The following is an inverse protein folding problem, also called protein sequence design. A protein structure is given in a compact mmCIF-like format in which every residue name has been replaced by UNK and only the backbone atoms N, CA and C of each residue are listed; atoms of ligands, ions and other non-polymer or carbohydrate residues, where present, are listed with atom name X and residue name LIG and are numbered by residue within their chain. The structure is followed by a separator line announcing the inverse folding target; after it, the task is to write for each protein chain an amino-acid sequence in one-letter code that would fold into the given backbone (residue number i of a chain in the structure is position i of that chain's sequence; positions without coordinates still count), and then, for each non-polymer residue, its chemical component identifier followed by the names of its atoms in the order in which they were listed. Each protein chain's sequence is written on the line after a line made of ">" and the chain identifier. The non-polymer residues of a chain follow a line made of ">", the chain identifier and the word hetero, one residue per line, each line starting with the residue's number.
data_IF_611004450540
#
_entry.id   IF_611004450540
#
_cell.length_a   1.000
_cell.length_b   1.000
_cell.length_c   1.000
_cell.angle_alpha   90.00
_cell.angle_beta   90.00
_cell.angle_gamma   90.00
#
_symmetry.space_group_name_H-M   'P 1'
#
loop_
_entity.id
_entity.type
_entity.pdbx_description
1 polymer ?
#
# COMPACT_ATOMS: atom_id res chain seq x y z
N UNK A 1 2.47 16.11 4.85
CA UNK A 1 1.00 15.73 3.75
C UNK A 1 0.43 14.96 4.85
N UNK A 2 -0.63 15.00 5.41
CA UNK A 2 -1.06 13.87 6.08
C UNK A 2 -1.62 13.38 5.31
N UNK A 3 -1.83 11.77 5.02
CA UNK A 3 -2.77 10.42 4.91
C UNK A 3 -4.04 10.99 5.13
N UNK A 4 -5.02 11.95 4.67
CA UNK A 4 -6.16 11.85 5.30
C UNK A 4 -6.93 11.46 5.29
N UNK A 5 -6.55 9.87 5.28
CA UNK A 5 -7.95 9.14 5.46
C UNK A 5 -9.12 9.04 4.41
N UNK A 6 -8.48 8.90 2.96
CA UNK A 6 -9.10 8.42 1.81
C UNK A 6 -9.67 7.29 2.17
N UNK A 7 -11.21 6.63 2.40
CA UNK A 7 -11.59 5.67 3.11
C UNK A 7 -11.05 4.22 2.09
N UNK A 8 -10.48 3.52 3.10
CA UNK A 8 -9.44 2.65 2.39
C UNK A 8 -10.36 2.04 1.67
N UNK A 9 -9.56 1.54 0.42
CA UNK A 9 -10.61 0.86 -0.23
C UNK A 9 -11.19 -0.98 -0.12
N UNK A 10 -10.91 -0.77 1.22
CA UNK A 10 -11.56 -2.09 1.40
C UNK A 10 -12.37 -1.46 2.70
N UNK A 11 -13.33 -2.77 2.91
CA UNK A 11 -14.38 -2.54 3.92
C UNK A 11 -14.24 -3.70 5.27
N UNK A 12 -13.99 -2.73 6.06
CA UNK A 12 -13.65 -3.17 7.52
C UNK A 12 -14.64 -4.06 8.08
N UNK A 13 -14.48 -5.39 8.61
CA UNK A 13 -15.58 -6.04 9.07
C UNK A 13 -15.22 -6.18 10.11
N UNK A 14 -15.78 -5.58 11.46
CA UNK A 14 -15.41 -6.57 13.17
C UNK A 14 -16.13 -7.27 13.04
N UNK A 15 -15.43 -8.96 13.68
CA UNK A 15 -15.45 -10.09 14.11
C UNK A 15 -15.63 -9.65 15.58
N UNK A 16 -15.93 -10.78 16.16
CA UNK A 16 -15.67 -10.69 18.10
C UNK A 16 -14.50 -10.27 18.41
N UNK A 17 -13.41 -11.38 17.78
CA UNK A 17 -12.33 -10.74 18.14
C UNK A 17 -11.17 -10.66 17.08
N UNK A 18 -11.59 -9.89 15.83
CA UNK A 18 -10.66 -9.91 15.00
C UNK A 18 -11.42 -9.02 13.69
N UNK A 19 -10.90 -8.38 13.34
CA UNK A 19 -11.15 -7.30 12.13
C UNK A 19 -10.74 -8.16 10.55
N UNK A 20 -11.77 -8.21 9.56
CA UNK A 20 -11.80 -8.90 8.41
C UNK A 20 -11.62 -7.72 7.55
N UNK A 21 -11.03 -7.64 6.57
CA UNK A 21 -10.73 -6.44 5.31
C UNK A 21 -11.41 -7.49 3.99
N UNK A 22 -11.96 -6.63 3.76
CA UNK A 22 -12.44 -7.10 2.25
C UNK A 22 -12.15 -5.83 1.26
N UNK A 23 -12.28 -6.20 -0.52
CA UNK A 23 -12.16 -5.52 -1.29
C UNK A 23 -13.41 -5.07 -1.48
N UNK A 24 -14.04 -4.01 -2.22
CA UNK A 24 -14.80 -3.37 -3.05
C UNK A 24 -15.92 -4.30 -3.32
N UNK A 25 -15.22 -5.62 -4.22
CA UNK A 25 -16.07 -6.54 -5.09
C UNK A 25 -16.63 -7.77 -3.96
N UNK A 26 -15.82 -7.13 -2.45
CA UNK A 26 -16.27 -8.43 -1.62
C UNK A 26 -15.57 -9.55 -0.97
N UNK A 27 -13.79 -9.75 -2.10
CA UNK A 27 -13.06 -10.33 -2.26
C UNK A 27 -12.08 -10.53 -0.23
N UNK A 28 -11.78 -11.13 0.21
CA UNK A 28 -11.01 -11.60 1.47
C UNK A 28 -9.53 -11.03 0.94
N UNK A 29 -9.32 -9.64 1.73
CA UNK A 29 -8.02 -8.92 1.91
C UNK A 29 -6.71 -9.50 2.81
N UNK A 30 -7.49 -9.88 3.97
CA UNK A 30 -6.76 -9.92 5.04
C UNK A 30 -7.72 -9.94 6.40
N UNK A 31 -6.76 -10.06 7.96
CA UNK A 31 -7.19 -10.57 8.79
C UNK A 31 -6.55 -9.81 9.71
N UNK A 32 -6.42 -8.79 10.78
CA UNK A 32 -6.08 -8.26 11.77
C UNK A 32 -6.58 -7.89 13.23
N UNK A 33 -6.27 -8.15 14.51
CA UNK A 33 -6.77 -8.50 15.94
C UNK A 33 -6.74 -6.58 16.21
N UNK A 34 -6.43 -5.51 15.24
CA UNK A 34 -5.70 -4.26 16.01
C UNK A 34 -6.38 -3.39 14.78
N UNK A 35 -7.12 -2.71 15.54
CA UNK A 35 -7.71 -1.64 14.16
C UNK A 35 -6.22 -0.66 13.99
N UNK A 36 -5.28 -0.27 14.26
CA UNK A 36 -3.95 -0.03 13.73
C UNK A 36 -3.54 -0.32 13.08
N UNK A 37 -3.29 -1.76 12.94
CA UNK A 37 -2.74 -2.50 11.71
C UNK A 37 -4.12 -2.21 10.06
N UNK A 38 -5.65 -2.75 10.70
CA UNK A 38 -6.09 -2.29 9.66
C UNK A 38 -6.38 -0.76 8.79
N UNK A 39 -5.73 -0.19 9.31
CA UNK A 39 -5.31 1.47 9.24
C UNK A 39 -4.44 1.13 8.02
N UNK A 40 -3.32 0.31 8.37
CA UNK A 40 -1.80 0.87 8.21
C UNK A 40 -2.19 -0.13 6.59
N UNK A 41 -2.92 -1.19 6.72
CA UNK A 41 -2.89 -2.57 5.94
C UNK A 41 -4.04 -1.33 4.76
N UNK A 42 -4.95 -0.82 5.24
CA UNK A 42 -6.38 -0.34 4.19
C UNK A 42 -5.09 1.37 3.51
N UNK A 43 -4.00 1.84 4.47
CA UNK A 43 -3.54 3.33 3.56
C UNK A 43 -2.37 2.50 2.34
N UNK A 44 -2.22 1.48 2.61
CA UNK A 44 -0.75 0.64 1.86
C UNK A 44 -1.31 0.97 0.33
N UNK A 45 -2.32 0.84 -0.31
CA UNK A 45 -2.60 0.90 -1.84
C UNK A 45 -2.27 2.66 -2.59
N UNK A 46 -2.90 3.58 -1.35
CA UNK A 46 -2.23 4.83 -1.90
C UNK A 46 -0.83 5.33 -1.41
N UNK A 47 -0.31 4.62 -0.32
CA UNK A 47 1.12 4.91 -0.07
C UNK A 47 1.83 4.10 -1.30
N UNK A 48 1.45 3.18 -1.42
CA UNK A 48 2.51 2.29 -2.95
C UNK A 48 2.07 3.01 -4.31
N UNK A 49 0.71 4.01 -4.61
CA UNK A 49 0.58 4.81 -5.62
C UNK A 49 1.90 6.05 -5.26
N UNK A 50 1.54 7.01 -4.44
CA UNK A 50 2.74 7.58 -4.27
C UNK A 50 4.18 7.40 -4.23
N UNK A 51 4.50 6.27 -3.56
CA UNK A 51 5.56 5.70 -4.35
C UNK A 51 6.32 5.41 -5.32
N UNK A 52 5.34 4.77 -6.23
CA UNK A 52 5.33 4.75 -8.11
C UNK A 52 5.81 6.22 -8.64
N UNK A 53 4.90 6.99 -7.87
CA UNK A 53 4.68 8.54 -8.54
C UNK A 53 6.40 9.13 -8.13
N UNK A 54 6.61 9.01 -7.32
CA UNK A 54 7.90 9.94 -6.76
C UNK A 54 9.29 8.82 -7.20
N UNK A 55 9.00 7.62 -7.24
CA UNK A 55 9.78 6.77 -8.37
C UNK A 55 10.27 7.04 -10.03
N UNK A 56 9.28 7.42 -10.42
CA UNK A 56 9.14 7.40 -11.95
C UNK A 56 9.36 9.33 -11.82
N UNK A 57 9.20 10.31 -11.00
CA UNK A 57 9.69 11.72 -10.91
C UNK A 57 11.47 11.44 -10.93
N UNK A 58 11.97 10.51 -9.65
CA UNK A 58 13.19 10.73 -9.82
C UNK A 58 13.94 9.60 -11.02
N UNK A 59 13.31 8.50 -11.72
CA UNK A 59 13.91 8.25 -13.07
C UNK A 59 13.82 8.86 -13.91
N UNK A 60 12.81 10.19 -14.21
CA UNK A 60 12.72 10.85 -15.08
C UNK A 60 14.04 12.66 -15.37
N UNK A 61 14.79 12.52 -13.80
CA UNK A 61 15.33 13.27 -13.70
C UNK A 61 17.23 12.53 -14.18
N UNK A 62 17.33 12.59 -15.09
CA UNK A 62 19.10 12.30 -15.60
C UNK A 62 19.45 11.13 -14.14
N UNK A 63 19.07 9.75 -13.71
CA UNK A 63 19.30 9.50 -12.92
C UNK A 63 20.50 8.94 -12.21
N UNK A 64 21.01 9.30 -11.33
CA UNK A 64 22.45 8.63 -11.14
C UNK A 64 22.42 7.54 -10.33
N UNK A 65 23.35 6.94 -10.38
CA UNK A 65 23.55 5.49 -9.51
C UNK A 65 23.73 5.54 -8.43
N UNK A 66 23.16 6.29 -7.51
CA UNK A 66 23.12 6.74 -5.90
C UNK A 66 21.57 6.78 -5.84
N UNK A 67 21.13 6.67 -7.42
CA UNK A 67 19.41 7.07 -6.63
C UNK A 67 18.72 5.86 -6.42
N UNK A 68 19.15 4.19 -6.13
CA UNK A 68 18.86 3.02 -5.87
C UNK A 68 17.73 2.36 -6.34
N UNK A 69 17.36 3.22 -7.79
CA UNK A 69 15.96 2.54 -8.76
C UNK A 69 15.65 1.79 -9.20
N UNK A 70 16.76 0.77 -8.76
CA UNK A 70 16.51 -0.94 -9.14
C UNK A 70 16.02 -1.73 -7.67
N UNK A 71 16.64 -1.37 -6.45
CA UNK A 71 16.45 -0.85 -5.11
C UNK A 71 14.45 -0.86 -5.33
N UNK A 72 14.17 0.16 -5.35
CA UNK A 72 12.70 0.81 -5.35
C UNK A 72 11.84 -0.35 -6.22
N UNK A 73 12.29 -0.69 -7.51
CA UNK A 73 11.95 -1.26 -8.47
C UNK A 73 11.64 -2.67 -7.98
N UNK A 74 12.66 -3.25 -7.13
CA UNK A 74 12.16 -4.93 -6.42
C UNK A 74 11.58 -4.73 -5.17
N UNK A 75 10.81 -4.04 -4.32
CA UNK A 75 10.37 -3.61 -3.38
C UNK A 75 8.52 -3.10 -4.06
N UNK A 76 8.51 -2.31 -4.90
CA UNK A 76 7.14 -2.48 -5.58
C UNK A 76 6.79 -3.44 -6.33
N UNK A 77 7.84 -4.15 -7.05
CA UNK A 77 7.17 -5.04 -7.53
C UNK A 77 6.78 -6.49 -6.51
N UNK A 78 7.39 -6.75 -5.68
CA UNK A 78 7.53 -7.50 -4.30
C UNK A 78 6.02 -7.01 -4.17
N UNK A 79 5.58 -5.70 -4.03
CA UNK A 79 4.46 -5.10 -3.06
C UNK A 79 3.29 -5.16 -4.02
N UNK A 80 3.22 -5.48 -5.56
CA UNK A 80 2.61 -5.66 -6.48
C UNK A 80 2.07 -7.62 -6.66
N UNK A 81 2.96 -8.08 -6.08
CA UNK A 81 2.82 -9.22 -6.35
C UNK A 81 3.21 -9.37 -7.40
N UNK A 82 4.28 -9.29 -8.24
CA UNK A 82 5.00 -9.55 -9.30
C UNK A 82 5.83 -10.23 -9.43
N UNK A 83 6.33 -10.90 -8.38
CA UNK A 83 7.79 -11.52 -8.42
C UNK A 83 7.42 -13.07 -8.26
#
# INVERSE_FOLDING_TARGET
>A
MEFKGAPAPWIATKREFFIELYDDKGNYVGLTNSKANAHLIATAPELLEQLIRLRNKIASYKPDDDDDLDIVDAVIAKALGQQ
#
